data_IF_772642058672
#
_entry.id   IF_772642058672
#
_cell.length_a   1.000
_cell.length_b   1.000
_cell.length_c   1.000
_cell.angle_alpha   90.00
_cell.angle_beta   90.00
_cell.angle_gamma   90.00
#
_symmetry.space_group_name_H-M   'P 1'
#
loop_
_entity.id
_entity.type
_entity.pdbx_description
1 polymer ?
#
# COMPACT_ATOMS: atom_id res chain seq x y z
N UNK A 1 17.98 11.17 -21.54
CA UNK A 1 17.81 10.43 -20.51
C UNK A 1 16.26 10.84 -19.83
N UNK A 2 15.39 10.23 -20.04
CA UNK A 2 14.51 10.73 -18.89
C UNK A 2 14.69 10.25 -17.81
N UNK A 3 14.63 10.87 -16.71
CA UNK A 3 14.66 10.72 -15.12
C UNK A 3 13.23 10.02 -15.49
N UNK A 4 12.75 8.85 -15.28
CA UNK A 4 11.49 8.45 -15.05
C UNK A 4 11.43 8.70 -13.29
N UNK A 5 10.84 9.55 -12.95
CA UNK A 5 10.76 10.10 -11.62
C UNK A 5 9.78 8.78 -10.49
N UNK A 6 10.80 8.04 -10.56
CA UNK A 6 10.26 6.43 -9.75
C UNK A 6 10.26 6.90 -8.48
N UNK A 7 8.89 7.49 -8.39
CA UNK A 7 8.84 7.41 -6.83
C UNK A 7 8.40 6.33 -5.68
N UNK A 8 9.16 6.61 -4.60
CA UNK A 8 9.13 5.10 -3.59
C UNK A 8 7.36 4.70 -3.39
N UNK A 9 7.10 3.84 -3.00
CA UNK A 9 5.82 3.52 -2.36
C UNK A 9 5.17 4.16 -1.44
N UNK A 10 6.04 4.90 -0.42
CA UNK A 10 5.90 5.94 0.50
C UNK A 10 5.77 7.31 -0.09
N UNK A 11 6.32 7.76 -1.13
CA UNK A 11 5.98 9.15 -1.87
C UNK A 11 4.65 8.85 -3.11
N UNK A 12 4.40 7.86 -2.89
CA UNK A 12 3.33 7.50 -3.91
C UNK A 12 1.99 7.59 -3.11
N UNK A 13 2.30 7.08 -1.87
CA UNK A 13 1.43 6.93 -0.70
C UNK A 13 1.18 8.55 -0.50
N UNK A 14 2.07 9.21 -0.21
CA UNK A 14 1.79 10.80 0.31
C UNK A 14 1.32 11.52 -0.97
N UNK A 15 1.61 11.50 -2.27
CA UNK A 15 0.91 11.98 -3.36
C UNK A 15 0.12 12.07 -3.84
N UNK A 16 -0.55 10.65 -3.60
CA UNK A 16 -1.83 9.75 -3.60
C UNK A 16 -2.94 10.60 -2.48
N UNK A 17 -4.46 10.31 -2.89
CA UNK A 17 -5.66 10.93 -2.36
C UNK A 17 -5.94 9.51 -1.61
N UNK A 18 -6.82 9.90 -0.96
CA UNK A 18 -7.12 8.56 0.33
C UNK A 18 -7.56 7.61 -0.68
N UNK A 19 -8.15 7.72 -1.88
CA UNK A 19 -9.08 6.24 -2.56
C UNK A 19 -7.59 5.66 -3.10
N UNK A 20 -6.57 6.45 -3.76
CA UNK A 20 -5.59 5.98 -4.40
C UNK A 20 -4.62 5.18 -3.33
N UNK A 21 -4.52 5.74 -2.13
CA UNK A 21 -3.89 5.10 -0.63
C UNK A 21 -4.19 3.83 -0.50
N UNK A 22 -5.66 3.60 -0.56
CA UNK A 22 -6.68 2.12 0.37
C UNK A 22 -6.27 1.05 -1.57
N UNK A 23 -6.38 1.89 -2.53
CA UNK A 23 -6.01 1.00 -3.53
C UNK A 23 -4.25 0.48 -3.53
N UNK A 24 -3.63 1.15 -3.17
CA UNK A 24 -2.11 1.05 -3.01
C UNK A 24 -1.62 -0.10 -1.69
N UNK A 25 -2.65 -0.04 -0.98
CA UNK A 25 -2.47 -0.54 0.45
C UNK A 25 -3.14 -1.80 0.19
N UNK A 26 -4.92 -1.91 -0.25
CA UNK A 26 -5.34 -2.88 -0.44
C UNK A 26 -4.55 -3.86 -1.67
N UNK A 27 -3.61 -3.61 -2.70
CA UNK A 27 -3.05 -4.19 -3.40
C UNK A 27 -1.80 -5.29 -2.48
N UNK A 28 -0.59 -4.23 -1.83
CA UNK A 28 -0.17 -4.87 -0.93
C UNK A 28 -0.67 -5.85 -0.34
N UNK A 29 -1.47 -6.06 0.64
CA UNK A 29 -2.48 -6.50 1.53
C UNK A 29 -2.73 -7.64 0.49
N UNK A 30 -3.76 -7.77 -0.76
CA UNK A 30 -3.75 -8.60 -1.53
C UNK A 30 -2.55 -9.67 -2.29
N UNK A 31 -1.36 -9.67 -2.28
CA UNK A 31 -0.53 -10.16 -2.24
C UNK A 31 0.53 -10.44 -0.52
N UNK A 32 -0.19 -10.49 0.46
CA UNK A 32 0.30 -11.22 1.19
C UNK A 32 -0.54 -11.69 1.94
N UNK A 33 -0.47 -13.12 3.22
CA UNK A 33 -1.20 -13.75 3.33
C UNK A 33 -2.12 -13.31 4.70
N UNK A 34 -3.36 -13.35 4.99
CA UNK A 34 -4.43 -13.47 5.80
C UNK A 34 -3.91 -13.01 6.96
N UNK A 35 -3.04 -13.93 7.76
CA UNK A 35 -2.53 -13.50 9.17
C UNK A 35 -1.65 -12.44 9.07
N UNK A 36 -1.25 -12.23 8.16
CA UNK A 36 -0.62 -10.65 8.02
C UNK A 36 -1.24 -9.52 7.98
N UNK A 37 -2.60 -9.48 7.12
CA UNK A 37 -3.17 -8.43 7.41
C UNK A 37 -3.95 -8.16 8.79
N UNK A 38 -4.06 -9.51 9.18
CA UNK A 38 -4.83 -9.48 10.46
C UNK A 38 -3.65 -8.89 12.20
N UNK A 39 -2.53 -9.15 11.80
CA UNK A 39 -1.50 -8.85 12.75
C UNK A 39 -1.25 -7.66 12.21
N UNK A 40 -1.50 -6.46 11.01
CA UNK A 40 -1.10 -5.30 10.41
C UNK A 40 -2.47 -4.43 11.20
N UNK A 41 -3.68 -5.00 11.18
CA UNK A 41 -4.86 -4.78 11.24
C UNK A 41 -4.79 -4.16 13.43
N UNK A 42 -4.37 -5.50 13.55
CA UNK A 42 -4.23 -5.17 15.20
C UNK A 42 -3.17 -4.23 15.71
N UNK A 43 -2.14 -3.71 15.00
CA UNK A 43 -1.23 -2.95 15.09
C UNK A 43 -1.31 -1.52 14.75
N UNK A 44 -2.36 -0.88 14.21
CA UNK A 44 -2.70 0.36 12.98
C UNK A 44 -4.32 0.66 13.89
N UNK A 45 -5.03 -0.07 14.64
CA UNK A 45 -6.60 -0.46 15.11
C UNK A 45 -7.62 -0.85 13.86
N UNK A 46 -8.44 -1.35 14.93
CA UNK A 46 -9.56 -2.04 13.29
C UNK A 46 -9.60 -1.40 12.30
N UNK A 47 -9.09 -2.60 11.05
CA UNK A 47 -9.32 -2.22 10.06
C UNK A 47 -10.76 -3.01 9.51
N UNK A 48 -11.85 -2.39 10.16
CA UNK A 48 -12.91 -2.87 9.05
C UNK A 48 -13.37 -4.45 9.68
N UNK A 49 -14.47 -4.77 8.89
CA UNK A 49 -15.52 -5.76 9.56
C UNK A 49 -14.57 -6.79 9.47
N UNK A 50 -14.51 -7.78 10.19
CA UNK A 50 -13.65 -9.41 10.81
C UNK A 50 -13.78 -10.48 9.25
N UNK A 51 -15.16 -10.18 7.98
CA UNK A 51 -15.08 -10.67 6.71
C UNK A 51 -14.07 -10.79 5.59
N UNK A 52 -13.67 -9.62 5.71
CA UNK A 52 -12.63 -9.00 4.57
C UNK A 52 -11.54 -8.15 5.11
N UNK A 53 -10.49 -8.37 4.71
CA UNK A 53 -9.72 -7.30 5.58
C UNK A 53 -9.04 -6.53 4.50
N UNK A 54 -9.81 -5.55 4.09
CA UNK A 54 -9.36 -4.22 3.02
C UNK A 54 -9.89 -3.03 3.80
N UNK A 55 -8.67 -2.16 3.29
CA UNK A 55 -8.59 -0.73 3.90
C UNK A 55 -9.09 0.23 2.83
N UNK A 56 -9.98 1.05 4.07
CA UNK A 56 -10.98 2.14 3.68
C UNK A 56 -10.39 3.32 3.29
N UNK A 57 -10.72 4.30 2.58
CA UNK A 57 -9.93 5.36 2.12
C UNK A 57 -9.41 6.55 3.44
N UNK A 58 -11.02 6.10 4.51
CA UNK A 58 -10.58 7.22 5.66
C UNK A 58 -9.41 6.14 6.67
N UNK A 59 -9.13 4.90 6.52
CA UNK A 59 -8.37 4.27 7.01
C UNK A 59 -7.11 4.73 7.08
N UNK A 60 -6.65 4.53 5.68
CA UNK A 60 -5.46 4.87 5.09
C UNK A 60 -5.02 6.54 5.40
N UNK A 61 -5.75 7.68 6.51
CA UNK A 61 -5.51 8.69 6.50
C UNK A 61 -4.65 8.70 8.05
N UNK A 62 -5.14 7.51 8.74
CA UNK A 62 -4.06 6.44 10.29
C UNK A 62 -2.99 6.17 9.61
N UNK A 63 -2.16 6.06 8.07
CA UNK A 63 -1.57 4.58 7.93
C UNK A 63 -0.54 5.98 7.64
N UNK A 64 0.76 5.75 8.77
CA UNK A 64 2.14 6.81 8.58
C UNK A 64 2.63 6.32 7.14
N UNK A 65 3.84 7.18 6.94
CA UNK A 65 4.50 6.61 5.81
C UNK A 65 5.68 5.35 6.12
N UNK A 66 6.04 5.27 7.47
CA UNK A 66 6.52 4.44 7.92
C UNK A 66 6.14 3.06 7.84
N UNK A 67 4.75 3.03 8.49
CA UNK A 67 4.05 1.84 8.42
C UNK A 67 3.80 1.45 7.06
N UNK A 68 3.74 2.44 5.88
CA UNK A 68 3.59 1.90 4.48
C UNK A 68 4.48 1.30 3.91
N UNK A 69 5.94 1.59 4.39
CA UNK A 69 7.30 0.98 4.00
C UNK A 69 7.06 -0.65 4.67
N UNK A 70 7.13 -0.59 5.97
CA UNK A 70 6.62 -1.78 6.78
C UNK A 70 4.96 -3.53 5.82
N UNK A 71 4.67 -2.28 5.69
CA UNK A 71 3.25 -3.20 4.98
C UNK A 71 4.67 -3.39 3.33
N UNK A 72 4.65 -2.82 2.79
CA UNK A 72 5.83 -2.84 1.39
C UNK A 72 6.51 -3.81 1.96
N UNK A 73 7.76 -3.78 2.59
CA UNK A 73 8.54 -4.82 2.93
C UNK A 73 8.20 -5.95 3.18
N UNK A 74 7.18 -5.95 3.98
CA UNK A 74 6.15 -7.78 4.55
C UNK A 74 5.82 -8.06 3.39
N UNK A 75 5.30 -7.21 2.36
CA UNK A 75 5.02 -7.89 0.95
C UNK A 75 5.78 -8.36 0.37
N UNK A 76 6.96 -7.63 -0.13
CA UNK A 76 8.46 -7.82 -0.22
C UNK A 76 9.04 -8.90 -0.22
N UNK A 77 8.86 -9.76 0.90
CA UNK A 77 9.16 -11.06 1.57
C UNK A 77 8.46 -11.73 1.11
N UNK A 78 7.12 -11.72 1.00
CA UNK A 78 6.22 -12.67 0.71
C UNK A 78 6.20 -13.25 -0.65
N UNK A 79 5.79 -12.05 -1.82
CA UNK A 79 6.01 -11.71 -3.12
C UNK A 79 6.93 -11.01 -3.39
N UNK A 80 7.88 -11.61 -3.60
CA UNK A 80 9.22 -10.91 -4.35
C UNK A 80 8.64 -9.74 -6.04
N UNK A 81 8.74 -8.74 -5.99
CA UNK A 81 8.73 -7.74 -6.93
C UNK A 81 7.49 -7.29 -6.55
N UNK A 82 6.66 -7.49 -5.64
CA UNK A 82 5.07 -6.88 -5.82
C UNK A 82 5.30 -5.54 -5.62
N UNK A 83 6.46 -4.80 -4.19
CA UNK A 83 6.77 -3.36 -4.35
C UNK A 83 6.59 -2.93 -5.47
N UNK A 84 7.27 -3.42 -6.47
CA UNK A 84 7.97 -2.52 -8.04
C UNK A 84 7.00 -2.64 -8.49
N UNK A 85 6.29 -3.68 -8.76
CA UNK A 85 4.71 -4.19 -9.64
C UNK A 85 3.96 -2.97 -8.94
N UNK A 86 3.69 -3.35 -7.88
CA UNK A 86 2.48 -1.60 -7.25
C UNK A 86 3.24 -0.31 -7.52
N UNK A 87 4.69 0.02 -7.03
CA UNK A 87 4.91 1.44 -7.57
C UNK A 87 4.68 1.49 -8.67
N UNK A 88 5.41 0.79 -9.68
CA UNK A 88 5.43 0.70 -11.07
C UNK A 88 3.85 1.29 -11.89
N UNK A 89 3.26 0.47 -11.63
CA UNK A 89 1.70 0.50 -11.73
C UNK A 89 0.91 2.01 -11.22
N UNK A 90 1.14 2.54 -10.05
CA UNK A 90 1.16 3.87 -9.39
C UNK A 90 1.67 4.95 -10.11
N UNK A 91 2.79 4.87 -10.43
CA UNK A 91 3.43 5.96 -11.22
C UNK A 91 3.38 6.02 -12.53
N UNK A 92 2.70 4.66 -13.61
CA UNK A 92 1.79 5.13 -14.94
C UNK A 92 0.60 5.94 -14.51
N UNK A 93 -0.01 5.66 -13.42
CA UNK A 93 -1.34 6.46 -12.86
C UNK A 93 -1.15 8.12 -13.12
N UNK A 94 0.09 8.27 -12.20
CA UNK A 94 0.41 9.89 -11.61
C UNK A 94 0.81 10.40 -13.50
N UNK A 95 1.21 10.08 -14.08
CA UNK A 95 2.01 10.27 -15.42
C UNK A 95 0.60 10.01 -16.55
N UNK A 96 0.00 9.85 -16.10
CA UNK A 96 -1.57 9.97 -17.20
C UNK A 96 -2.50 10.72 -16.49
N UNK A 97 -2.11 11.73 -15.41
CA UNK A 97 -3.01 12.63 -14.94
C UNK A 97 -2.58 14.50 -14.95
#
# INVERSE_FOLDING_TARGET
MTVTSDHTISQLFLLSNATQRADIVNRLLGNVSHDMVASLAASIGDFGDDQHPRVTPEQTEKITPAQMEEIAATAEQHTPGVVERVTAFFNSELART
#
